data_IF_445031430700
#
_entry.id   IF_445031430700
#
_cell.length_a   1.000
_cell.length_b   1.000
_cell.length_c   1.000
_cell.angle_alpha   90.00
_cell.angle_beta   90.00
_cell.angle_gamma   90.00
#
_symmetry.space_group_name_H-M   'P 1'
#
loop_
_entity.id
_entity.type
_entity.pdbx_description
1 polymer ?
#
# COMPACT_ATOMS: atom_id res chain seq x y z
N UNK A 1 20.86 5.53 -7.63
CA UNK A 1 19.46 6.19 -7.36
C UNK A 1 18.93 5.59 -5.70
N UNK A 2 18.36 6.49 -5.54
CA UNK A 2 17.37 6.16 -4.22
C UNK A 2 16.18 6.22 -4.20
N UNK A 3 15.33 5.22 -4.00
CA UNK A 3 13.82 5.11 -3.93
C UNK A 3 13.36 4.97 -2.61
N UNK A 4 12.00 6.02 -2.01
CA UNK A 4 11.23 6.02 -0.94
C UNK A 4 9.90 5.37 -1.39
N UNK A 5 9.36 4.52 -0.64
CA UNK A 5 8.15 4.15 -0.63
C UNK A 5 7.37 3.64 0.46
N UNK A 6 6.72 4.72 1.15
CA UNK A 6 5.69 5.07 1.79
C UNK A 6 5.05 3.79 1.89
N UNK A 7 4.84 2.93 3.28
CA UNK A 7 3.94 2.05 3.60
C UNK A 7 2.39 2.54 3.87
N UNK A 8 1.77 1.56 2.94
CA UNK A 8 0.21 2.10 3.49
C UNK A 8 -0.03 1.51 4.75
N UNK A 9 0.13 0.97 5.39
CA UNK A 9 0.34 0.10 6.41
C UNK A 9 0.44 0.89 7.75
N UNK A 10 0.72 2.00 7.44
CA UNK A 10 0.61 3.37 8.40
C UNK A 10 -0.25 4.27 8.00
N UNK A 11 -1.03 4.29 6.81
CA UNK A 11 -1.73 4.99 6.31
C UNK A 11 -2.83 5.22 7.49
N UNK A 12 -4.23 6.15 6.77
CA UNK A 12 -5.37 6.34 7.98
C UNK A 12 -6.29 5.79 6.48
N UNK A 13 -6.82 4.51 6.97
CA UNK A 13 -7.45 3.59 5.91
C UNK A 13 -9.22 4.17 6.03
N UNK A 14 -9.17 4.97 6.43
CA UNK A 14 -10.61 5.48 6.62
C UNK A 14 -10.18 6.74 5.02
N UNK A 15 -9.16 7.69 5.05
CA UNK A 15 -9.05 8.28 4.15
C UNK A 15 -7.72 7.98 2.92
N UNK A 16 -7.67 6.42 2.89
CA UNK A 16 -6.47 5.69 2.07
C UNK A 16 -6.65 6.20 0.88
N UNK A 17 -7.23 6.10 -0.06
CA UNK A 17 -6.98 6.79 -1.41
C UNK A 17 -6.54 8.53 -1.61
N UNK A 18 -7.12 9.32 -0.52
CA UNK A 18 -6.65 10.48 -0.49
C UNK A 18 -5.10 10.79 0.33
N UNK A 19 -4.80 9.89 1.30
CA UNK A 19 -3.44 9.95 1.55
C UNK A 19 -2.43 9.17 0.62
N UNK A 20 -2.57 8.03 -0.55
CA UNK A 20 -2.18 8.00 -1.21
C UNK A 20 -1.61 8.39 -2.63
N UNK A 21 -3.03 10.09 -2.89
CA UNK A 21 -2.32 10.81 -3.70
C UNK A 21 -1.83 11.98 -3.14
N UNK A 22 -1.59 11.87 -1.87
CA UNK A 22 -0.95 12.85 -0.98
C UNK A 22 0.64 12.44 -1.08
N UNK A 23 0.99 11.22 -0.95
CA UNK A 23 2.22 10.13 -1.36
C UNK A 23 2.54 10.79 -2.43
N UNK A 24 1.59 10.28 -3.96
CA UNK A 24 1.85 10.79 -5.29
C UNK A 24 2.62 11.72 -5.26
N UNK A 25 1.92 13.33 -4.82
CA UNK A 25 2.33 14.41 -4.80
C UNK A 25 3.43 14.99 -4.04
N UNK A 26 4.18 13.82 -3.21
CA UNK A 26 5.36 14.18 -2.66
C UNK A 26 6.17 13.58 -3.17
N UNK A 27 6.13 12.95 -4.82
CA UNK A 27 7.60 12.89 -5.51
C UNK A 27 8.14 11.29 -5.15
N UNK A 28 7.30 10.02 -4.24
CA UNK A 28 7.72 9.02 -4.08
C UNK A 28 7.82 8.19 -5.09
N UNK A 29 8.63 7.39 -5.22
CA UNK A 29 8.62 5.98 -6.78
C UNK A 29 7.35 4.99 -6.53
N UNK A 30 6.95 4.66 -4.96
CA UNK A 30 6.02 4.47 -5.13
C UNK A 30 5.44 3.99 -3.77
N UNK A 31 4.50 2.97 -3.42
CA UNK A 31 3.78 2.72 -2.50
C UNK A 31 4.02 1.19 -2.03
N UNK A 32 4.60 1.07 -0.95
CA UNK A 32 4.83 -0.16 -0.35
C UNK A 32 3.12 -0.59 0.79
N UNK A 33 2.92 -2.35 -0.31
CA UNK A 33 1.66 -2.71 0.32
C UNK A 33 2.20 -3.91 0.79
N UNK A 34 1.31 -3.82 2.64
CA UNK A 34 1.84 -5.19 3.23
C UNK A 34 0.37 -5.85 3.21
N UNK A 35 0.08 -7.44 2.21
CA UNK A 35 -0.84 -8.04 2.34
C UNK A 35 -0.49 -9.17 3.35
N UNK A 36 -1.25 -9.57 4.09
CA UNK A 36 -1.19 -10.25 5.24
C UNK A 36 -2.52 -11.58 5.25
N UNK A 37 -2.15 -12.77 5.70
CA UNK A 37 -3.31 -13.24 5.49
C UNK A 37 -3.57 -14.02 7.17
N UNK A 38 -2.97 -13.62 8.31
CA UNK A 38 -3.42 -14.16 9.47
C UNK A 38 -2.71 -15.16 10.26
N UNK A 39 -1.55 -16.12 9.03
CA UNK A 39 -1.44 -17.32 9.04
C UNK A 39 0.04 -17.57 9.06
N UNK A 40 0.97 -16.68 8.21
CA UNK A 40 2.33 -16.23 7.80
C UNK A 40 2.45 -15.07 8.74
N UNK A 41 1.70 -14.37 9.47
CA UNK A 41 1.71 -13.47 10.13
C UNK A 41 0.96 -13.30 11.06
N UNK A 42 0.47 -12.90 12.47
CA UNK A 42 -0.83 -12.95 13.23
C UNK A 42 -1.84 -11.66 12.83
N UNK A 43 -1.20 -10.96 12.16
CA UNK A 43 -1.67 -9.29 12.23
C UNK A 43 -3.04 -9.87 10.47
N UNK A 44 -3.88 -9.60 10.21
CA UNK A 44 -4.94 -9.62 8.91
C UNK A 44 -4.54 -8.36 8.54
N UNK A 45 -4.63 -7.80 7.29
CA UNK A 45 -4.35 -6.09 6.84
C UNK A 45 -5.69 -5.97 6.21
N UNK A 46 -5.23 -6.46 4.46
CA UNK A 46 -6.41 -6.37 3.72
C UNK A 46 -5.83 -7.21 2.51
N UNK A 47 -7.03 -7.71 1.47
CA UNK A 47 -6.71 -8.21 0.29
C UNK A 47 -6.46 -7.35 -0.96
N UNK A 48 -6.33 -8.51 -2.64
CA UNK A 48 -6.46 -7.83 -3.41
C UNK A 48 -7.37 -6.65 -3.86
N UNK A 49 -8.83 -6.60 -3.26
CA UNK A 49 -9.41 -5.51 -3.31
C UNK A 49 -9.10 -4.73 -3.31
N UNK A 50 -8.17 -4.21 -1.84
CA UNK A 50 -7.73 -2.66 -1.88
C UNK A 50 -6.95 -2.67 -2.67
N UNK A 51 -5.84 -3.05 -3.28
CA UNK A 51 -4.81 -3.06 -3.65
C UNK A 51 -5.91 -2.56 -5.27
N UNK A 52 -6.50 -3.21 -5.53
CA UNK A 52 -6.99 -2.88 -6.74
C UNK A 52 -7.95 -1.25 -6.86
N UNK A 53 -8.69 -1.31 -5.68
CA UNK A 53 -9.18 0.18 -5.56
C UNK A 53 -7.91 1.06 -5.20
N UNK A 54 -7.00 0.30 -4.67
CA UNK A 54 -5.79 1.69 -4.38
C UNK A 54 -5.21 1.92 -5.62
N UNK A 55 -4.89 1.28 -6.94
CA UNK A 55 -4.76 1.25 -8.20
C UNK A 55 -4.97 1.89 -9.11
N UNK A 56 -6.75 2.19 -8.69
CA UNK A 56 -7.38 3.36 -9.15
C UNK A 56 -7.04 4.55 -8.51
N UNK A 57 -6.37 5.28 -7.36
CA UNK A 57 -6.13 6.16 -6.94
C UNK A 57 -5.09 6.64 -7.41
N UNK A 58 -4.08 6.12 -8.14
CA UNK A 58 -2.96 6.90 -8.14
C UNK A 58 -2.03 6.60 -9.51
N UNK A 59 -1.24 6.62 -9.91
CA UNK A 59 -0.48 6.14 -11.04
C UNK A 59 0.93 5.35 -10.42
N UNK A 60 1.38 5.66 -8.94
CA UNK A 60 2.52 5.47 -8.63
C UNK A 60 2.47 3.40 -8.76
N UNK A 61 4.14 3.20 -8.52
CA UNK A 61 4.46 1.66 -8.82
C UNK A 61 3.93 1.22 -7.13
N UNK A 62 2.91 0.12 -7.47
CA UNK A 62 2.26 -0.71 -6.39
C UNK A 62 3.41 -1.64 -5.76
N UNK A 63 4.36 -1.30 -4.80
CA UNK A 63 5.36 -2.50 -3.98
C UNK A 63 4.36 -3.74 -3.23
N UNK A 64 4.14 -4.40 -4.27
CA UNK A 64 3.04 -5.69 -3.11
C UNK A 64 3.87 -6.45 -2.68
N UNK A 65 3.98 -6.51 -1.08
CA UNK A 65 4.54 -7.80 -0.37
C UNK A 65 3.81 -8.90 -0.09
N UNK A 66 3.99 -9.93 -0.17
CA UNK A 66 3.03 -10.94 0.28
C UNK A 66 3.38 -11.55 1.22
N UNK A 67 2.66 -11.61 2.47
CA UNK A 67 3.01 -11.93 3.64
C UNK A 67 1.96 -12.88 4.03
N UNK A 68 1.58 -14.03 3.41
CA UNK A 68 0.67 -15.28 2.94
C UNK A 68 1.44 -16.66 2.91
N UNK A 69 0.40 -17.83 3.08
CA UNK A 69 1.20 -18.99 3.18
C UNK A 69 0.42 -20.15 2.36
#
# INVERSE_FOLDING_TARGET
MIAIEPSVLSADFTRLGEQAREAEAADVQGLQVDVMDGRFVPNITFGPGVVAALRSEVSLTLDVHLMIV
#
